data_IF_328836124180
#
_entry.id   IF_328836124180
#
_cell.length_a   1.000
_cell.length_b   1.000
_cell.length_c   1.000
_cell.angle_alpha   90.00
_cell.angle_beta   90.00
_cell.angle_gamma   90.00
#
_symmetry.space_group_name_H-M   'P 1'
#
loop_
_entity.id
_entity.type
_entity.pdbx_description
1 polymer ?
#
# COMPACT_ATOMS: atom_id res chain seq x y z
N UNK A 1 -38.48 36.50 47.77
CA UNK A 1 -37.58 35.47 48.10
C UNK A 1 -38.36 34.60 49.00
N UNK A 2 -38.35 33.06 48.50
CA UNK A 2 -38.49 31.82 49.17
C UNK A 2 -40.43 31.31 49.29
N UNK A 3 -40.28 30.17 48.45
CA UNK A 3 -41.26 29.09 48.80
C UNK A 3 -42.70 28.99 48.72
N UNK A 4 -43.56 28.53 48.22
CA UNK A 4 -43.51 26.98 48.49
C UNK A 4 -43.96 25.61 47.91
N UNK A 5 -43.18 24.57 48.07
CA UNK A 5 -43.58 23.02 47.66
C UNK A 5 -44.89 22.89 48.28
N UNK A 6 -45.31 22.05 47.22
CA UNK A 6 -46.04 20.74 47.27
C UNK A 6 -47.08 20.36 46.69
N UNK A 7 -46.90 19.00 45.66
CA UNK A 7 -47.55 17.80 45.26
C UNK A 7 -49.04 18.13 44.71
N UNK A 8 -49.04 17.31 43.42
CA UNK A 8 -49.24 16.10 42.77
C UNK A 8 -51.30 15.67 43.15
N UNK A 9 -51.95 15.13 42.25
CA UNK A 9 -51.28 13.91 41.33
C UNK A 9 -51.77 13.92 39.70
N UNK A 10 -51.44 13.07 39.00
CA UNK A 10 -52.53 11.94 38.37
C UNK A 10 -51.82 11.48 37.07
N UNK A 11 -51.16 10.64 37.50
CA UNK A 11 -51.73 8.92 36.90
C UNK A 11 -51.46 8.86 35.54
N UNK A 12 -50.55 8.17 34.74
CA UNK A 12 -50.60 7.61 33.27
C UNK A 12 -50.31 6.23 34.05
N UNK A 13 -50.82 5.05 33.01
CA UNK A 13 -50.92 3.60 33.50
C UNK A 13 -49.81 2.93 32.72
N UNK A 14 -49.43 2.40 33.76
CA UNK A 14 -48.28 1.12 33.28
C UNK A 14 -49.11 -0.24 32.75
N UNK A 15 -49.67 -0.30 31.68
CA UNK A 15 -50.27 -1.85 30.81
C UNK A 15 -49.10 -2.27 30.78
N UNK A 16 -49.29 -3.55 31.51
CA UNK A 16 -48.59 -4.83 31.41
C UNK A 16 -48.31 -5.55 30.41
N UNK A 17 -47.22 -5.85 29.62
CA UNK A 17 -47.27 -6.95 28.65
C UNK A 17 -46.28 -7.91 29.52
N UNK A 18 -47.61 -8.90 29.30
CA UNK A 18 -47.72 -10.14 29.31
C UNK A 18 -46.21 -10.50 28.82
N UNK A 19 -45.23 -11.49 29.69
CA UNK A 19 -43.82 -12.31 29.59
C UNK A 19 -44.60 -13.82 29.14
N UNK A 20 -44.92 -14.20 27.92
CA UNK A 20 -44.86 -15.94 27.79
C UNK A 20 -43.88 -16.53 27.85
N UNK A 21 -43.81 -17.59 28.63
CA UNK A 21 -42.78 -18.81 28.94
C UNK A 21 -42.37 -19.30 27.47
N UNK A 22 -41.22 -20.12 27.41
CA UNK A 22 -40.40 -20.22 26.05
C UNK A 22 -40.68 -21.67 25.77
N UNK A 23 -40.94 -21.12 24.21
CA UNK A 23 -40.76 -22.74 23.67
C UNK A 23 -40.04 -22.81 22.59
N UNK A 24 -39.10 -23.35 22.81
CA UNK A 24 -38.10 -24.07 21.72
C UNK A 24 -38.26 -24.06 19.66
N UNK A 25 -36.93 -23.47 19.56
CA UNK A 25 -36.51 -23.55 18.81
C UNK A 25 -37.17 -23.36 17.35
N UNK A 26 -36.75 -21.71 17.20
CA UNK A 26 -36.64 -21.09 16.41
C UNK A 26 -35.88 -19.23 15.82
N UNK A 27 -34.54 -19.43 15.72
CA UNK A 27 -33.98 -18.15 15.48
C UNK A 27 -33.96 -18.09 14.06
N UNK A 28 -34.79 -17.49 13.81
CA UNK A 28 -34.83 -16.37 12.74
C UNK A 28 -33.64 -15.39 12.56
N UNK A 29 -32.72 -15.59 12.20
CA UNK A 29 -31.84 -13.96 11.90
C UNK A 29 -32.73 -13.38 11.33
N UNK A 30 -33.03 -12.18 11.93
CA UNK A 30 -33.48 -11.24 10.94
C UNK A 30 -32.45 -10.27 10.58
N UNK A 31 -32.43 -10.86 9.04
CA UNK A 31 -31.41 -10.03 8.45
C UNK A 31 -31.72 -8.36 8.27
N UNK A 32 -30.65 -7.84 9.09
CA UNK A 32 -31.17 -6.42 9.09
C UNK A 32 -30.16 -6.21 7.63
N UNK A 33 -31.27 -5.12 7.08
CA UNK A 33 -30.92 -4.60 6.00
C UNK A 33 -29.76 -3.89 5.93
N UNK A 34 -28.40 -4.18 5.41
CA UNK A 34 -27.48 -3.68 5.34
C UNK A 34 -27.30 -2.49 4.67
N UNK A 35 -27.41 -1.27 5.56
CA UNK A 35 -27.06 -0.21 5.49
C UNK A 35 -25.81 -0.06 4.42
N UNK A 36 -25.73 0.53 3.15
CA UNK A 36 -24.25 0.80 2.56
C UNK A 36 -23.33 1.01 3.48
N UNK A 37 -22.61 -0.14 3.50
CA UNK A 37 -21.64 -0.04 4.37
C UNK A 37 -19.93 0.96 4.20
N UNK A 38 -20.32 2.07 4.89
CA UNK A 38 -19.30 3.46 4.42
C UNK A 38 -18.48 2.66 4.40
N UNK A 39 -17.45 2.73 3.02
CA UNK A 39 -16.01 2.23 2.63
C UNK A 39 -15.16 2.91 3.66
N UNK A 40 -15.04 3.86 4.36
CA UNK A 40 -14.22 4.62 5.50
C UNK A 40 -14.26 3.69 7.01
N UNK A 41 -15.34 3.23 6.97
CA UNK A 41 -15.48 2.01 8.09
C UNK A 41 -14.46 0.71 8.20
N UNK A 42 -15.06 -0.15 6.82
CA UNK A 42 -14.44 -0.88 6.23
C UNK A 42 -13.03 -1.09 6.17
N UNK A 43 -12.15 0.18 5.70
CA UNK A 43 -10.83 0.20 5.49
C UNK A 43 -10.10 0.57 6.50
N UNK A 44 -9.01 -0.22 6.78
CA UNK A 44 -7.82 0.19 7.70
C UNK A 44 -7.84 1.22 8.03
N UNK A 45 -7.43 2.09 9.25
CA UNK A 45 -7.02 3.56 9.40
C UNK A 45 -5.75 3.40 9.36
N UNK A 46 -4.59 4.12 8.45
CA UNK A 46 -3.90 4.62 7.50
C UNK A 46 -2.62 4.90 9.48
N UNK A 47 -3.19 5.40 10.02
CA UNK A 47 -2.31 5.81 11.30
C UNK A 47 -1.77 4.74 12.19
N UNK A 48 -3.09 3.12 11.54
CA UNK A 48 -2.74 2.21 12.68
C UNK A 48 -0.97 1.17 11.66
N UNK A 49 -0.89 1.55 11.02
CA UNK A 49 0.29 1.57 9.81
C UNK A 49 1.95 1.67 10.51
N UNK A 50 2.60 1.03 11.08
CA UNK A 50 3.88 1.24 11.23
C UNK A 50 4.51 1.88 10.03
N UNK A 51 5.39 2.86 10.60
CA UNK A 51 5.87 4.34 9.56
C UNK A 51 7.20 3.18 8.33
N UNK A 52 7.45 2.10 8.98
CA UNK A 52 8.00 0.98 8.26
C UNK A 52 6.84 0.67 7.08
N UNK A 53 6.16 0.11 7.29
CA UNK A 53 5.39 -0.68 6.56
C UNK A 53 4.75 0.78 5.46
N UNK A 54 4.23 1.71 5.69
CA UNK A 54 3.81 2.91 4.83
C UNK A 54 5.68 3.57 4.09
N UNK A 55 6.74 2.99 4.62
CA UNK A 55 7.74 3.70 3.68
C UNK A 55 8.11 2.29 2.73
N UNK A 56 7.89 0.91 2.83
CA UNK A 56 7.43 -0.28 2.26
C UNK A 56 7.17 -0.18 0.97
N UNK A 57 5.65 0.05 1.49
CA UNK A 57 4.56 0.27 0.58
C UNK A 57 5.11 1.33 -0.64
N UNK A 58 5.02 2.31 -0.37
CA UNK A 58 5.73 3.94 -1.07
C UNK A 58 6.56 3.57 -2.10
N UNK A 59 7.72 2.65 -1.50
CA UNK A 59 8.82 2.44 -2.42
C UNK A 59 8.54 1.17 -3.01
N UNK A 60 8.08 0.59 -2.77
CA UNK A 60 7.29 -0.84 -3.66
C UNK A 60 6.34 -0.09 -4.81
N UNK A 61 5.64 0.62 -4.83
CA UNK A 61 4.96 1.53 -5.33
C UNK A 61 5.56 2.31 -6.87
N UNK A 62 6.88 3.14 -6.26
CA UNK A 62 7.84 4.13 -6.48
C UNK A 62 8.26 2.92 -7.92
N UNK A 63 9.17 1.65 -7.52
CA UNK A 63 9.51 0.50 -8.26
C UNK A 63 8.88 -0.20 -9.55
N UNK A 64 7.07 -0.33 -8.83
CA UNK A 64 6.57 -1.03 -9.97
C UNK A 64 6.38 -0.02 -11.23
N UNK A 65 6.23 1.44 -10.51
CA UNK A 65 6.34 2.25 -11.32
C UNK A 65 7.44 2.51 -12.55
N UNK A 66 8.37 2.64 -11.73
CA UNK A 66 9.47 2.81 -12.89
C UNK A 66 9.62 1.54 -13.80
N UNK A 67 9.66 0.37 -13.23
CA UNK A 67 9.71 -0.79 -14.06
C UNK A 67 8.26 -0.81 -15.27
N UNK A 68 7.40 -0.28 -14.95
CA UNK A 68 6.50 -0.13 -16.09
C UNK A 68 6.81 1.18 -17.06
N UNK A 69 7.72 2.19 -16.62
CA UNK A 69 8.18 3.02 -17.49
C UNK A 69 9.07 2.63 -18.10
N UNK A 70 10.24 1.28 -17.92
CA UNK A 70 11.05 0.77 -18.56
C UNK A 70 10.53 0.02 -19.58
N UNK A 71 9.51 -1.17 -19.38
CA UNK A 71 8.74 -1.84 -20.08
C UNK A 71 8.29 -0.88 -21.39
N UNK A 72 7.36 0.20 -21.14
CA UNK A 72 7.42 1.05 -21.74
C UNK A 72 8.37 1.44 -23.00
N UNK A 73 9.27 2.00 -22.45
CA UNK A 73 10.99 1.89 -23.31
C UNK A 73 11.19 1.39 -24.28
N UNK A 74 11.35 0.14 -23.58
CA UNK A 74 11.60 -1.30 -24.49
C UNK A 74 10.55 -1.36 -25.69
N UNK A 75 9.58 -0.86 -25.24
CA UNK A 75 8.10 -1.40 -26.44
C UNK A 75 8.49 -0.40 -27.47
N UNK A 76 8.78 0.85 -26.68
CA UNK A 76 8.95 1.98 -27.77
C UNK A 76 10.27 1.83 -28.62
N UNK A 77 10.97 0.82 -28.65
CA UNK A 77 12.18 1.06 -28.85
C UNK A 77 11.98 -0.20 -29.79
N UNK A 78 11.57 -1.52 -30.16
CA UNK A 78 10.95 -2.03 -30.74
C UNK A 78 10.01 -1.91 -31.85
N UNK A 79 9.16 -0.72 -31.41
CA UNK A 79 7.78 -0.21 -32.08
C UNK A 79 8.04 0.82 -32.53
N UNK A 80 9.09 1.63 -33.23
CA UNK A 80 9.15 2.87 -34.26
C UNK A 80 9.67 4.08 -32.84
N UNK A 81 11.09 4.37 -33.72
CA UNK A 81 11.35 6.04 -34.17
C UNK A 81 10.43 6.65 -33.48
N UNK A 82 10.40 7.49 -32.25
CA UNK A 82 9.28 8.87 -32.11
C UNK A 82 8.96 9.42 -33.27
N UNK A 83 7.62 9.37 -33.27
CA UNK A 83 7.28 9.89 -34.80
C UNK A 83 7.15 11.35 -33.78
N UNK A 84 7.94 12.06 -33.87
CA UNK A 84 7.81 13.76 -33.53
C UNK A 84 7.06 13.87 -35.03
N UNK A 85 5.80 13.97 -34.94
CA UNK A 85 4.82 14.69 -35.71
C UNK A 85 5.15 16.28 -36.06
N UNK A 86 5.98 16.14 -36.88
CA UNK A 86 6.54 17.38 -37.96
C UNK A 86 5.27 17.88 -38.35
N UNK A 87 4.55 18.82 -37.75
CA UNK A 87 3.97 20.04 -38.33
C UNK A 87 4.18 20.25 -39.57
N UNK A 88 3.79 19.90 -40.83
CA UNK A 88 4.14 19.66 -41.59
C UNK A 88 3.62 21.28 -42.13
N UNK A 89 4.39 22.19 -42.50
CA UNK A 89 3.56 23.70 -43.20
C UNK A 89 2.72 23.49 -43.98
N UNK A 90 1.72 23.62 -43.82
CA UNK A 90 0.58 24.21 -44.81
C UNK A 90 1.02 24.85 -45.94
N UNK A 91 1.51 24.46 -46.81
CA UNK A 91 1.54 25.17 -48.76
C UNK A 91 0.63 26.27 -48.36
N UNK A 92 1.11 27.40 -49.01
CA UNK A 92 0.02 28.34 -49.22
C UNK A 92 -0.70 28.69 -50.23
N UNK A 93 -1.34 26.98 -50.62
CA UNK A 93 -2.24 27.41 -52.04
C UNK A 93 -3.42 26.54 -51.61
N UNK A 94 -4.17 26.20 -50.43
CA UNK A 94 -5.25 25.75 -50.53
C UNK A 94 -6.59 26.58 -50.70
N UNK A 95 -7.53 26.78 -51.71
CA UNK A 95 -8.53 27.53 -51.34
C UNK A 95 -9.58 27.72 -50.44
N UNK A 96 -9.11 27.97 -49.68
CA UNK A 96 -10.29 28.12 -48.59
C UNK A 96 -11.81 27.88 -48.32
N UNK A 97 -12.09 26.49 -48.78
CA UNK A 97 -13.76 25.98 -48.90
C UNK A 97 -14.46 25.71 -47.41
N UNK A 98 -14.05 26.97 -46.84
CA UNK A 98 -14.99 26.98 -45.83
C UNK A 98 -16.33 27.14 -45.99
N UNK A 99 -17.13 25.54 -46.32
CA UNK A 99 -18.24 26.07 -46.02
C UNK A 99 -18.91 24.60 -45.37
N UNK A 100 -18.20 24.78 -44.04
CA UNK A 100 -18.77 24.09 -42.80
C UNK A 100 -20.85 24.08 -42.86
N UNK A 101 -21.67 23.30 -43.30
CA UNK A 101 -22.43 23.61 -43.28
C UNK A 101 -22.95 22.70 -41.50
N UNK A 102 -23.63 23.65 -40.74
CA UNK A 102 -24.22 23.48 -39.66
C UNK A 102 -24.36 22.01 -39.20
N UNK A 103 -23.85 20.75 -38.75
CA UNK A 103 -24.69 19.68 -38.16
C UNK A 103 -25.11 19.77 -37.34
N UNK A 104 -26.35 20.20 -36.95
CA UNK A 104 -27.09 20.35 -35.78
C UNK A 104 -27.17 18.81 -35.54
N UNK A 105 -25.82 18.48 -34.18
CA UNK A 105 -26.14 17.49 -33.36
C UNK A 105 -27.26 17.23 -32.48
N UNK A 106 -28.51 16.23 -32.87
CA UNK A 106 -29.44 15.48 -31.60
C UNK A 106 -28.49 15.30 -30.99
N UNK A 107 -28.66 15.77 -29.45
CA UNK A 107 -28.43 15.18 -28.44
C UNK A 107 -29.45 14.18 -27.90
N UNK A 108 -29.27 13.13 -27.84
CA UNK A 108 -29.87 11.89 -27.37
C UNK A 108 -29.10 11.98 -25.83
N UNK A 109 -29.85 12.91 -24.96
CA UNK A 109 -29.25 12.63 -23.54
C UNK A 109 -29.22 10.82 -23.25
N UNK A 110 -28.34 9.76 -23.38
CA UNK A 110 -27.95 8.80 -22.83
C UNK A 110 -27.68 9.40 -21.96
N UNK A 111 -28.13 8.98 -20.67
CA UNK A 111 -27.70 8.83 -19.21
C UNK A 111 -26.65 7.68 -18.79
N UNK A 112 -25.46 8.52 -19.28
CA UNK A 112 -24.10 7.61 -19.09
C UNK A 112 -23.90 7.49 -17.64
N UNK A 113 -24.74 6.21 -16.89
CA UNK A 113 -23.72 5.81 -15.70
C UNK A 113 -22.59 5.47 -16.04
N UNK A 114 -21.48 6.01 -16.23
CA UNK A 114 -19.93 5.61 -15.85
C UNK A 114 -20.64 5.36 -14.48
N UNK A 115 -19.94 3.72 -14.31
CA UNK A 115 -19.86 3.20 -13.23
C UNK A 115 -18.07 3.47 -13.51
N UNK A 116 -17.61 4.17 -12.64
CA UNK A 116 -15.93 4.59 -12.22
C UNK A 116 -15.44 3.42 -11.85
N UNK A 117 -15.55 2.68 -12.29
CA UNK A 117 -14.46 1.77 -12.54
C UNK A 117 -13.51 2.13 -11.95
N UNK A 118 -13.10 2.56 -10.97
CA UNK A 118 -11.65 2.63 -10.50
C UNK A 118 -10.72 1.44 -10.52
N UNK A 119 -9.86 1.70 -11.58
CA UNK A 119 -8.76 0.60 -12.01
C UNK A 119 -7.74 0.80 -11.47
N UNK A 120 -7.68 0.11 -9.43
CA UNK A 120 -6.52 -0.35 -9.09
C UNK A 120 -5.58 -0.95 -9.68
N UNK A 121 -4.27 -0.49 -9.87
CA UNK A 121 -3.26 -1.60 -9.54
C UNK A 121 -2.54 -2.59 -8.85
N UNK A 122 -2.61 -4.02 -9.09
CA UNK A 122 -1.92 -4.74 -7.69
C UNK A 122 -0.75 -4.42 -7.31
N UNK A 123 -0.55 -3.98 -6.52
CA UNK A 123 1.10 -4.29 -5.76
C UNK A 123 1.29 -5.30 -6.21
N UNK A 124 2.49 -5.88 -7.01
CA UNK A 124 2.91 -7.55 -6.43
C UNK A 124 3.96 -7.45 -5.23
N UNK A 125 4.26 -9.02 -4.54
CA UNK A 125 4.77 -9.14 -3.61
C UNK A 125 5.97 -8.82 -3.82
N UNK A 126 6.53 -8.84 -5.16
CA UNK A 126 7.96 -9.32 -5.45
C UNK A 126 8.59 -7.35 -5.06
N UNK A 127 7.63 -6.81 -5.43
CA UNK A 127 8.42 -4.82 -5.23
C UNK A 127 8.18 -4.77 -3.95
N UNK A 128 7.54 -5.44 -2.90
CA UNK A 128 7.48 -5.39 -1.27
C UNK A 128 8.91 -6.04 -0.57
N UNK A 129 9.40 -7.29 -1.39
CA UNK A 129 10.13 -7.97 -0.80
C UNK A 129 11.31 -7.14 -1.61
N UNK A 130 12.17 -6.43 -2.37
CA UNK A 130 12.56 -5.45 -2.83
C UNK A 130 12.32 -4.44 -2.20
N UNK A 131 11.56 -3.62 -2.45
CA UNK A 131 11.37 -2.42 -1.17
C UNK A 131 12.21 -2.44 0.36
N UNK A 132 11.97 -3.53 0.64
CA UNK A 132 12.40 -3.67 1.98
C UNK A 132 13.50 -4.68 2.21
N UNK A 133 14.39 -4.65 0.94
CA UNK A 133 15.45 -5.54 0.29
C UNK A 133 16.87 -3.89 0.24
N UNK A 134 16.27 -2.77 -0.46
CA UNK A 134 16.78 -2.01 -0.58
C UNK A 134 16.85 -1.04 0.62
N UNK A 135 15.85 -0.96 1.16
CA UNK A 135 15.95 -0.29 2.54
C UNK A 135 17.05 -0.99 3.79
N UNK A 136 17.20 -1.79 4.19
CA UNK A 136 17.99 -2.66 4.30
C UNK A 136 19.40 -2.32 4.31
N UNK A 137 19.58 -2.86 2.72
CA UNK A 137 20.92 -2.55 2.26
C UNK A 137 21.36 -0.53 2.70
N UNK A 138 20.59 0.47 2.55
CA UNK A 138 20.56 1.78 2.66
C UNK A 138 20.83 1.93 4.00
N UNK A 139 20.47 0.93 4.99
CA UNK A 139 20.82 1.44 6.59
C UNK A 139 21.69 0.84 7.03
N UNK A 140 22.50 -0.47 6.62
CA UNK A 140 23.14 -1.29 6.45
C UNK A 140 24.36 -0.02 5.98
N UNK A 141 24.70 0.32 5.28
CA UNK A 141 25.70 1.17 3.91
C UNK A 141 25.98 2.19 5.08
N UNK A 142 24.72 3.05 5.58
CA UNK A 142 24.95 4.33 6.54
C UNK A 142 25.17 4.03 7.83
N UNK A 143 25.27 2.97 8.36
CA UNK A 143 25.53 2.71 10.05
C UNK A 143 26.47 1.61 9.92
N UNK A 144 27.35 0.63 9.12
CA UNK A 144 28.21 -0.15 9.47
C UNK A 144 28.91 -0.18 8.16
N UNK A 145 28.72 0.91 7.10
CA UNK A 145 29.75 0.78 5.91
C UNK A 145 31.80 0.01 6.38
N UNK A 146 32.19 0.50 7.38
CA UNK A 146 33.49 0.11 7.69
C UNK A 146 33.51 -1.80 7.36
N UNK A 147 32.27 -1.93 8.67
CA UNK A 147 32.20 -3.74 8.98
C UNK A 147 31.65 -4.24 7.32
N UNK A 148 31.07 -3.68 6.72
CA UNK A 148 30.55 -4.45 5.80
C UNK A 148 31.71 -4.16 4.44
N UNK A 149 32.51 -2.95 4.42
CA UNK A 149 33.96 -3.22 3.73
C UNK A 149 34.84 -4.25 4.09
N UNK A 150 34.80 -4.89 5.80
CA UNK A 150 35.86 -5.42 6.58
C UNK A 150 35.32 -7.23 6.47
N UNK A 151 33.93 -7.49 6.22
CA UNK A 151 33.50 -8.56 6.30
C UNK A 151 33.52 -9.11 4.83
N UNK A 152 32.85 -7.99 3.80
CA UNK A 152 33.56 -8.12 2.32
C UNK A 152 35.11 -8.74 1.74
N UNK A 153 36.02 -7.82 2.37
CA UNK A 153 37.44 -8.85 2.37
C UNK A 153 38.13 -9.50 3.21
N UNK A 154 36.77 -10.72 3.92
CA UNK A 154 37.21 -11.86 4.94
C UNK A 154 38.09 -10.95 5.79
N UNK A 155 38.27 -9.70 6.48
CA UNK A 155 39.28 -9.21 7.43
C UNK A 155 39.11 -9.23 8.73
N UNK A 156 39.24 -9.18 9.74
CA UNK A 156 39.33 -9.42 11.05
C UNK A 156 38.70 -7.83 11.43
N UNK A 157 37.44 -7.89 12.10
CA UNK A 157 36.35 -6.70 12.70
C UNK A 157 37.21 -5.90 13.51
N UNK A 158 37.11 -4.17 13.16
CA UNK A 158 37.99 -3.66 14.01
C UNK A 158 37.45 -3.11 15.25
N UNK A 159 38.42 -3.44 16.06
CA UNK A 159 38.17 -2.76 17.65
C UNK A 159 37.16 -2.05 17.94
N UNK A 160 37.06 -1.00 17.18
CA UNK A 160 35.99 0.18 17.72
C UNK A 160 34.68 -0.18 17.04
N UNK A 161 34.56 -1.31 16.44
CA UNK A 161 33.21 -1.81 15.77
C UNK A 161 31.94 -2.40 16.61
N UNK A 162 31.10 -1.52 17.03
CA UNK A 162 29.94 -2.13 17.63
C UNK A 162 29.63 -3.46 17.48
N UNK A 163 30.16 -4.03 16.19
CA UNK A 163 29.77 -5.39 15.97
C UNK A 163 30.82 -6.79 15.84
N UNK A 164 31.78 -5.91 16.72
CA UNK A 164 32.74 -6.98 17.02
C UNK A 164 32.54 -8.35 17.64
N UNK A 165 31.46 -8.35 18.51
CA UNK A 165 30.75 -9.65 19.15
C UNK A 165 29.84 -10.25 18.58
N UNK A 166 29.87 -9.97 17.74
CA UNK A 166 28.78 -10.64 16.80
C UNK A 166 29.37 -11.54 15.55
N UNK A 167 28.85 -12.69 15.28
CA UNK A 167 29.75 -13.67 13.98
C UNK A 167 28.42 -13.27 12.77
N UNK A 168 29.47 -12.47 11.79
CA UNK A 168 28.78 -11.90 11.10
C UNK A 168 29.06 -12.76 9.45
N UNK A 169 28.06 -12.38 8.75
CA UNK A 169 27.87 -13.07 7.32
C UNK A 169 27.34 -12.04 6.56
N UNK A 170 28.30 -12.33 5.15
CA UNK A 170 27.57 -11.57 4.14
C UNK A 170 26.24 -12.65 2.96
N UNK A 171 25.02 -12.06 2.74
CA UNK A 171 24.11 -12.68 2.29
C UNK A 171 24.40 -12.90 0.37
N UNK A 172 24.19 -13.60 -0.12
CA UNK A 172 23.72 -13.23 -1.67
C UNK A 172 23.09 -12.07 -1.92
N UNK A 173 22.51 -11.16 -0.96
CA UNK A 173 21.44 -9.81 -1.29
C UNK A 173 22.71 -8.72 -0.97
N UNK A 174 23.75 -9.25 -0.77
CA UNK A 174 24.58 -8.52 0.07
C UNK A 174 24.32 -7.47 1.60
N UNK A 175 23.62 -8.66 1.97
CA UNK A 175 22.92 -7.72 3.57
C UNK A 175 24.17 -8.39 4.61
N UNK A 176 24.64 -7.78 5.71
CA UNK A 176 25.04 -7.93 6.96
C UNK A 176 23.97 -8.73 7.66
N UNK A 177 24.27 -10.25 7.95
CA UNK A 177 23.56 -11.35 8.51
C UNK A 177 24.08 -11.71 10.03
N UNK A 178 23.54 -12.25 10.86
CA UNK A 178 24.22 -12.41 12.14
C UNK A 178 24.56 -14.24 11.99
N UNK A 179 25.30 -14.75 12.09
CA UNK A 179 25.14 -16.33 12.19
C UNK A 179 25.06 -16.47 13.42
N UNK A 180 23.60 -17.22 13.46
CA UNK A 180 23.47 -18.28 14.47
C UNK A 180 23.37 -19.38 14.67
N UNK A 181 23.07 -20.17 15.73
CA UNK A 181 23.82 -21.69 15.49
C UNK A 181 22.38 -22.67 15.32
N UNK A 182 20.85 -21.71 15.27
CA UNK A 182 19.97 -22.73 14.41
C UNK A 182 19.97 -22.75 12.30
N UNK A 183 21.05 -22.20 11.97
CA UNK A 183 21.13 -21.93 10.67
C UNK A 183 21.84 -23.40 9.89
N UNK A 184 22.02 -24.54 10.89
CA UNK A 184 22.30 -26.14 10.45
C UNK A 184 20.22 -26.50 10.43
N UNK A 185 19.10 -26.09 10.97
CA UNK A 185 18.18 -26.29 10.78
C UNK A 185 17.56 -26.51 9.64
N UNK A 186 16.94 -27.58 8.58
CA UNK A 186 16.17 -27.32 7.66
C UNK A 186 15.08 -27.15 8.02
N UNK A 187 14.59 -27.18 8.62
CA UNK A 187 12.42 -26.63 8.92
C UNK A 187 12.42 -24.64 9.05
N UNK A 188 13.78 -24.42 8.84
CA UNK A 188 13.42 -23.03 9.01
C UNK A 188 13.82 -22.11 7.93
N UNK A 189 12.81 -21.13 7.37
CA UNK A 189 13.51 -20.25 6.44
C UNK A 189 14.52 -19.48 6.84
N UNK A 190 15.23 -19.36 5.67
CA UNK A 190 16.77 -18.29 5.97
C UNK A 190 16.84 -17.25 6.51
N UNK A 191 15.45 -16.39 6.22
CA UNK A 191 14.87 -15.06 7.49
C UNK A 191 15.24 -15.14 8.69
N UNK A 192 14.76 -16.34 9.34
CA UNK A 192 14.43 -16.88 10.66
C UNK A 192 15.70 -17.78 11.27
N UNK A 193 16.52 -18.03 10.63
CA UNK A 193 17.96 -18.56 11.03
C UNK A 193 18.84 -17.30 10.87
N UNK A 194 18.64 -16.48 10.26
CA UNK A 194 20.25 -15.44 10.38
C UNK A 194 19.28 -13.91 9.82
N UNK A 195 18.72 -13.47 10.69
CA UNK A 195 18.41 -12.14 11.14
C UNK A 195 19.20 -10.78 10.24
N UNK A 196 18.95 -9.78 9.64
CA UNK A 196 19.97 -9.13 9.27
C UNK A 196 20.18 -8.32 10.19
N UNK A 197 21.27 -7.84 10.18
CA UNK A 197 21.56 -6.38 11.48
C UNK A 197 21.31 -5.27 10.90
N UNK A 198 20.40 -4.43 11.75
CA UNK A 198 19.78 -3.34 11.55
C UNK A 198 20.19 -2.46 13.08
N UNK A 199 20.50 -1.02 12.91
CA UNK A 199 20.53 0.15 13.83
C UNK A 199 19.35 0.88 13.97
N UNK A 200 19.05 0.08 15.31
CA UNK A 200 17.46 0.65 15.85
C UNK A 200 17.37 2.11 15.91
N UNK A 201 17.88 3.01 15.24
CA UNK A 201 18.03 4.42 15.00
C UNK A 201 16.76 5.00 13.79
N UNK A 202 17.31 3.33 12.91
CA UNK A 202 16.30 4.09 11.33
C UNK A 202 14.61 3.82 11.45
N UNK A 203 13.92 4.20 10.64
CA UNK A 203 12.38 4.24 11.13
C UNK A 203 11.44 2.97 10.19
#
# INVERSE_FOLDING_TARGET
MMRPANRSPTSIKHTAIARSPPTREERTHTARDVSPIDITQTLPVIIRFSPWQRLRQATAQALQFVDRCKVGRGLIEETHAISRKRIQKTDKNDPNWRQTLKKIKKIDKAIYTSSNEKKFVLLEARYLRQAELLWLQATQKESFENELATVKAALPTPRTSHLRNLALELNASELLLVKTRIAATSEIATEGKSPPVVDGRHP
#
